data_IF_727737432900
#
_entry.id   IF_727737432900
#
_cell.length_a   1.000
_cell.length_b   1.000
_cell.length_c   1.000
_cell.angle_alpha   90.00
_cell.angle_beta   90.00
_cell.angle_gamma   90.00
#
_symmetry.space_group_name_H-M   'P 1'
#
loop_
_entity.id
_entity.type
_entity.pdbx_description
1 polymer ?
#
# COMPACT_ATOMS: atom_id res chain seq x y z
N UNK A 1 -28.58 -10.39 -43.83
CA UNK A 1 -27.10 -10.00 -43.21
C UNK A 1 -28.08 -10.77 -42.12
N UNK A 2 -27.99 -12.21 -41.69
CA UNK A 2 -28.14 -13.32 -40.19
C UNK A 2 -27.75 -12.38 -39.25
N UNK A 3 -28.69 -12.09 -38.17
CA UNK A 3 -28.27 -11.79 -37.18
C UNK A 3 -27.83 -13.32 -36.45
N UNK A 4 -26.63 -13.06 -35.82
CA UNK A 4 -25.45 -13.36 -35.10
C UNK A 4 -25.34 -12.64 -33.85
N UNK A 5 -26.67 -12.49 -33.54
CA UNK A 5 -26.48 -12.21 -31.93
C UNK A 5 -26.57 -13.13 -31.54
N UNK A 6 -25.49 -13.48 -30.09
CA UNK A 6 -25.25 -13.80 -29.41
C UNK A 6 -27.19 -14.21 -28.58
N UNK A 7 -27.79 -14.95 -29.13
CA UNK A 7 -29.11 -15.45 -28.50
C UNK A 7 -28.81 -16.03 -26.66
N UNK A 8 -28.30 -14.43 -26.17
CA UNK A 8 -28.35 -15.17 -23.97
C UNK A 8 -29.89 -15.58 -23.59
N UNK A 9 -30.81 -15.04 -24.27
CA UNK A 9 -32.29 -15.61 -23.56
C UNK A 9 -32.07 -16.35 -22.63
N UNK A 10 -31.73 -17.74 -23.45
CA UNK A 10 -32.43 -18.94 -22.86
C UNK A 10 -31.58 -19.55 -21.66
N UNK A 11 -29.85 -18.81 -21.93
CA UNK A 11 -28.98 -18.81 -21.10
C UNK A 11 -29.74 -18.36 -19.61
N UNK A 12 -29.99 -16.74 -19.59
CA UNK A 12 -30.53 -16.32 -18.97
C UNK A 12 -31.46 -16.61 -18.25
N UNK A 13 -32.75 -16.97 -18.94
CA UNK A 13 -33.63 -17.71 -18.06
C UNK A 13 -33.57 -18.84 -17.24
N UNK A 14 -32.45 -19.82 -18.02
CA UNK A 14 -32.47 -20.53 -17.25
C UNK A 14 -31.79 -20.57 -15.67
N UNK A 15 -30.48 -19.22 -15.91
CA UNK A 15 -29.93 -18.73 -14.93
C UNK A 15 -30.97 -17.94 -13.75
N UNK A 16 -32.06 -17.32 -14.21
CA UNK A 16 -33.42 -16.75 -13.56
C UNK A 16 -33.91 -18.02 -13.22
N UNK A 17 -34.54 -19.30 -13.67
CA UNK A 17 -35.16 -20.24 -13.09
C UNK A 17 -34.36 -20.76 -11.75
N UNK A 18 -32.90 -20.61 -11.92
CA UNK A 18 -32.48 -21.30 -10.98
C UNK A 18 -32.51 -20.30 -9.41
N UNK A 19 -32.14 -19.17 -9.65
CA UNK A 19 -32.32 -18.26 -8.36
C UNK A 19 -33.29 -17.96 -8.01
N UNK A 20 -34.32 -17.66 -8.59
CA UNK A 20 -35.40 -17.41 -8.38
C UNK A 20 -36.26 -18.47 -7.93
N UNK A 21 -36.13 -20.28 -8.18
CA UNK A 21 -36.64 -21.14 -8.07
C UNK A 21 -36.01 -21.50 -7.02
N UNK A 22 -34.78 -20.89 -5.79
CA UNK A 22 -34.15 -21.77 -4.66
C UNK A 22 -33.26 -20.67 -4.35
N UNK A 23 -34.26 -19.34 -3.79
CA UNK A 23 -34.01 -18.10 -3.38
C UNK A 23 -32.99 -18.32 -2.08
N UNK A 24 -33.25 -19.59 -1.24
CA UNK A 24 -32.73 -19.44 0.36
C UNK A 24 -30.81 -20.57 -0.56
N UNK A 25 -31.45 -21.39 -1.02
CA UNK A 25 -29.96 -21.80 -1.90
C UNK A 25 -28.66 -20.74 -2.60
N UNK A 26 -29.56 -19.88 -2.97
CA UNK A 26 -28.24 -18.97 -3.69
C UNK A 26 -28.20 -17.60 -2.72
N UNK A 27 -28.58 -17.59 -1.56
CA UNK A 27 -28.33 -16.82 -0.37
C UNK A 27 -27.56 -17.99 0.37
N UNK A 28 -27.25 -19.22 0.61
CA UNK A 28 -26.27 -20.02 1.17
C UNK A 28 -25.45 -20.33 0.47
N UNK A 29 -25.28 -20.30 -0.36
CA UNK A 29 -24.11 -20.50 -1.24
C UNK A 29 -23.39 -19.75 -1.14
N UNK A 30 -23.58 -17.97 -1.31
CA UNK A 30 -22.99 -17.05 -1.66
C UNK A 30 -22.18 -16.93 -0.19
N UNK A 31 -22.88 -17.26 1.10
CA UNK A 31 -22.52 -17.13 2.29
C UNK A 31 -21.25 -18.11 2.67
N UNK A 32 -21.54 -19.46 1.98
CA UNK A 32 -20.57 -19.99 2.11
C UNK A 32 -18.98 -19.67 1.27
N UNK A 33 -19.49 -19.29 0.49
CA UNK A 33 -17.89 -18.70 -0.70
C UNK A 33 -17.76 -17.70 0.28
N UNK A 34 -18.75 -16.85 0.39
CA UNK A 34 -18.01 -15.45 1.81
C UNK A 34 -17.08 -15.85 2.71
N UNK A 35 -17.61 -17.23 3.97
CA UNK A 35 -16.80 -17.93 4.86
C UNK A 35 -15.43 -17.83 4.50
N UNK A 36 -15.15 -18.74 3.26
CA UNK A 36 -14.12 -18.99 2.40
C UNK A 36 -13.26 -17.81 2.21
N UNK A 37 -13.50 -17.15 1.10
CA UNK A 37 -12.85 -15.49 0.97
C UNK A 37 -12.47 -15.09 2.04
N UNK A 38 -13.26 -15.01 3.10
CA UNK A 38 -12.84 -13.84 4.71
C UNK A 38 -11.77 -14.54 5.12
N UNK A 39 -11.35 -15.82 4.88
CA UNK A 39 -9.97 -16.08 5.17
C UNK A 39 -8.44 -16.03 4.54
N UNK A 40 -8.67 -15.24 3.95
CA UNK A 40 -7.48 -14.80 3.00
C UNK A 40 -7.70 -13.21 3.02
N UNK A 41 -8.76 -13.01 3.40
CA UNK A 41 -8.09 -11.26 4.15
C UNK A 41 -6.78 -11.09 5.21
N UNK A 42 -6.95 -11.91 5.94
CA UNK A 42 -6.00 -11.96 6.89
C UNK A 42 -4.57 -12.08 6.56
N UNK A 43 -4.34 -12.63 4.89
CA UNK A 43 -3.17 -13.01 4.43
C UNK A 43 -2.93 -11.60 3.46
N UNK A 44 -3.24 -10.45 3.30
CA UNK A 44 -3.41 -9.64 2.59
C UNK A 44 -1.76 -9.00 3.01
N UNK A 45 -0.67 -8.98 1.96
CA UNK A 45 0.31 -8.47 2.38
C UNK A 45 0.50 -7.12 1.83
N UNK A 46 1.15 -6.01 2.43
CA UNK A 46 1.25 -4.77 2.34
C UNK A 46 2.48 -4.28 1.39
N UNK A 47 2.88 -3.80 0.48
CA UNK A 47 4.15 -3.80 -0.15
C UNK A 47 4.68 -2.58 0.31
N UNK A 48 5.89 -2.93 1.10
CA UNK A 48 6.93 -2.24 1.61
C UNK A 48 8.07 -1.93 1.05
N UNK A 49 8.09 -2.21 -0.30
CA UNK A 49 9.04 -1.60 -0.99
C UNK A 49 8.63 -1.30 -2.52
N UNK A 50 8.19 0.33 -3.00
CA UNK A 50 7.63 0.63 -4.61
C UNK A 50 8.96 0.24 -5.33
N UNK A 51 10.16 0.79 -4.83
CA UNK A 51 11.22 0.72 -5.41
C UNK A 51 11.67 -0.16 -6.24
N UNK A 52 11.03 -1.68 -5.80
CA UNK A 52 11.70 -2.79 -6.91
C UNK A 52 10.41 -2.97 -8.12
N UNK A 53 9.33 -2.23 -7.84
CA UNK A 53 8.22 -2.07 -8.70
C UNK A 53 8.84 -1.53 -10.41
N UNK A 54 9.81 -0.57 -9.64
CA UNK A 54 10.31 0.29 -10.84
C UNK A 54 11.76 -0.66 -11.27
N UNK A 55 11.69 -1.53 -10.58
CA UNK A 55 13.28 -2.12 -11.18
C UNK A 55 13.30 -3.26 -12.18
N UNK A 56 12.44 -3.85 -12.51
CA UNK A 56 12.21 -5.16 -13.37
C UNK A 56 11.97 -4.67 -14.37
N UNK A 57 12.74 -5.15 -15.31
CA UNK A 57 13.52 -4.87 -16.31
C UNK A 57 13.52 -3.93 -17.39
N UNK A 58 14.20 -2.98 -16.24
CA UNK A 58 14.87 -1.36 -16.90
C UNK A 58 15.88 -1.74 -16.95
N UNK A 59 17.03 -1.55 -18.54
CA UNK A 59 18.57 -1.32 -18.56
C UNK A 59 19.00 -0.08 -17.73
N UNK A 60 18.63 0.59 -17.05
CA UNK A 60 18.37 1.33 -15.98
C UNK A 60 19.20 0.50 -14.72
N UNK A 61 18.48 -0.81 -14.54
CA UNK A 61 18.44 -1.22 -13.25
C UNK A 61 19.58 -2.02 -13.09
N UNK A 62 19.45 -3.10 -14.16
CA UNK A 62 20.82 -3.88 -14.93
C UNK A 62 22.05 -2.84 -14.59
N UNK A 63 22.11 -1.70 -15.15
CA UNK A 63 23.21 -0.44 -15.00
C UNK A 63 23.59 -0.55 -13.66
N UNK A 64 22.54 -0.24 -12.93
CA UNK A 64 22.43 -0.07 -11.39
C UNK A 64 22.87 -1.00 -10.59
N UNK A 65 22.75 -2.27 -10.71
CA UNK A 65 23.18 -3.37 -10.21
C UNK A 65 24.66 -3.63 -10.19
N UNK A 66 24.84 -3.48 -11.93
CA UNK A 66 26.15 -3.75 -12.06
C UNK A 66 26.89 -2.69 -11.48
N UNK A 67 26.85 -1.50 -10.98
CA UNK A 67 27.29 -0.25 -10.62
C UNK A 67 27.83 -0.69 -8.90
N UNK A 68 26.50 -1.36 -8.44
CA UNK A 68 26.17 -1.43 -7.12
C UNK A 68 26.66 -2.88 -7.03
N UNK A 69 27.26 -3.51 -8.27
CA UNK A 69 28.03 -4.74 -7.73
C UNK A 69 29.59 -4.77 -8.20
N UNK A 70 30.03 -3.02 -9.01
CA UNK A 70 31.36 -2.82 -9.04
C UNK A 70 31.73 -2.09 -7.98
N UNK A 71 31.12 -1.16 -7.56
CA UNK A 71 31.47 0.02 -6.69
C UNK A 71 30.97 -0.55 -5.00
N UNK A 72 31.01 -1.84 -4.99
CA UNK A 72 30.51 -2.27 -3.60
C UNK A 72 29.57 -1.34 -2.42
N UNK A 73 28.58 -1.60 -2.63
CA UNK A 73 27.33 -1.51 -2.12
C UNK A 73 26.90 -0.12 -1.07
N UNK A 74 28.26 0.86 -1.29
CA UNK A 74 27.81 1.96 -0.55
C UNK A 74 26.58 3.07 -0.45
N UNK A 75 25.98 2.55 -1.83
CA UNK A 75 24.79 3.44 -2.52
C UNK A 75 23.48 2.87 -2.84
N UNK A 76 23.54 1.14 -2.61
CA UNK A 76 22.88 0.42 -2.33
C UNK A 76 21.89 0.42 -1.38
N UNK A 77 21.02 1.03 -0.92
CA UNK A 77 20.13 0.97 0.29
C UNK A 77 19.64 -0.77 0.26
N UNK A 78 21.61 -0.80 1.01
CA UNK A 78 21.35 -2.45 1.82
C UNK A 78 20.24 -2.83 2.44
N UNK A 79 18.94 -3.27 2.50
CA UNK A 79 18.19 -4.07 3.34
C UNK A 79 18.35 -3.40 4.54
N UNK A 80 19.70 -3.53 5.24
CA UNK A 80 20.59 -3.89 6.34
C UNK A 80 21.39 -2.04 7.02
N UNK A 81 20.95 -1.24 6.13
CA UNK A 81 21.23 -0.04 6.43
C UNK A 81 20.62 1.46 6.75
N UNK A 82 20.85 1.80 7.99
CA UNK A 82 20.51 3.21 8.03
C UNK A 82 21.39 4.53 7.82
N UNK A 83 20.42 5.24 6.86
CA UNK A 83 21.71 6.45 7.00
C UNK A 83 20.96 7.81 7.45
N UNK A 84 21.65 8.61 7.90
CA UNK A 84 21.72 9.71 8.50
C UNK A 84 22.04 11.11 7.59
N UNK A 85 21.39 11.56 7.24
CA UNK A 85 21.65 13.08 6.39
C UNK A 85 21.64 14.32 7.46
N UNK A 86 22.86 14.21 7.90
CA UNK A 86 22.99 15.93 8.91
C UNK A 86 23.04 17.02 7.71
N UNK A 87 21.80 18.04 7.96
CA UNK A 87 22.51 19.25 7.74
C UNK A 87 22.41 21.01 8.40
N UNK A 88 23.04 22.02 7.97
CA UNK A 88 23.52 23.25 8.65
C UNK A 88 24.31 23.75 7.71
N UNK A 89 24.85 24.80 8.64
CA UNK A 89 25.82 26.07 8.03
C UNK A 89 27.49 25.48 7.79
N UNK A 90 27.59 24.49 8.25
CA UNK A 90 28.87 23.86 8.31
C UNK A 90 29.06 22.74 9.41
N UNK A 91 28.63 21.16 8.97
CA UNK A 91 28.38 19.78 9.25
C UNK A 91 29.86 19.20 9.58
N UNK A 92 30.98 19.72 9.33
CA UNK A 92 32.24 19.23 9.54
C UNK A 92 32.72 20.23 10.16
N UNK A 93 32.21 21.25 11.17
CA UNK A 93 32.43 22.01 12.35
C UNK A 93 32.91 20.54 13.84
N UNK A 94 33.33 21.44 15.13
CA UNK A 94 33.64 20.43 15.60
C UNK A 94 32.04 20.24 16.56
N UNK A 95 31.31 21.03 16.57
CA UNK A 95 29.92 20.97 17.44
C UNK A 95 29.48 19.80 16.20
N UNK A 96 29.45 19.92 14.76
CA UNK A 96 28.27 19.16 13.97
C UNK A 96 28.91 17.96 14.17
N UNK A 97 30.28 17.71 14.20
CA UNK A 97 31.17 16.36 14.31
C UNK A 97 30.21 15.50 15.94
N UNK A 98 30.34 16.40 16.82
CA UNK A 98 30.42 15.93 18.19
C UNK A 98 28.70 15.33 18.21
N UNK A 99 27.38 15.80 17.54
CA UNK A 99 26.15 15.65 17.33
C UNK A 99 26.03 14.56 16.38
N UNK A 100 26.65 13.97 15.60
CA UNK A 100 26.72 12.81 14.84
C UNK A 100 27.19 11.51 15.15
N UNK A 101 28.73 11.74 16.55
CA UNK A 101 28.92 11.07 17.26
C UNK A 101 28.00 10.52 18.31
N UNK A 102 27.43 11.39 18.88
CA UNK A 102 26.35 10.88 19.72
C UNK A 102 24.85 10.38 19.86
N UNK A 103 24.52 10.79 17.99
CA UNK A 103 23.58 9.47 17.71
C UNK A 103 24.05 8.32 17.37
N UNK A 104 25.23 8.41 16.95
CA UNK A 104 26.33 6.78 17.18
C UNK A 104 26.43 6.31 17.87
N UNK A 105 26.74 6.87 18.78
CA UNK A 105 27.32 6.60 20.14
C UNK A 105 26.08 6.33 21.07
N UNK A 106 24.98 6.40 20.85
CA UNK A 106 23.55 6.44 21.60
C UNK A 106 23.14 4.90 20.92
N UNK A 107 23.04 4.74 19.53
CA UNK A 107 22.54 3.99 18.79
C UNK A 107 23.23 2.49 19.34
N UNK A 108 24.70 2.57 19.41
CA UNK A 108 25.29 1.38 19.12
C UNK A 108 25.28 1.09 21.36
N UNK A 109 24.80 1.92 22.16
CA UNK A 109 24.51 1.39 23.79
C UNK A 109 22.84 0.96 23.63
N UNK A 110 21.96 0.78 22.82
CA UNK A 110 21.04 0.42 22.47
C UNK A 110 21.33 -1.27 21.88
N UNK A 111 21.49 -2.22 22.22
CA UNK A 111 21.93 -3.69 22.36
C UNK A 111 20.89 -4.17 21.12
N UNK A 112 19.50 -3.20 21.47
CA UNK A 112 18.14 -3.73 20.06
C UNK A 112 18.64 -3.06 18.95
N UNK A 113 19.15 -2.14 18.47
CA UNK A 113 19.27 -1.59 17.29
C UNK A 113 20.37 -2.14 16.44
N UNK A 114 21.10 -2.93 17.37
CA UNK A 114 21.98 -4.09 16.32
C UNK A 114 23.39 -3.41 15.61
N UNK A 115 23.85 -2.31 15.81
CA UNK A 115 24.64 -1.31 15.30
C UNK A 115 26.25 -2.13 14.65
N UNK A 116 26.37 -2.77 14.07
CA UNK A 116 27.66 -3.35 13.97
C UNK A 116 28.67 -2.33 13.05
N UNK A 117 28.35 -1.65 12.43
CA UNK A 117 29.17 -0.57 11.61
C UNK A 117 28.69 1.18 11.76
N UNK A 118 29.62 2.32 11.94
CA UNK A 118 29.23 3.53 11.13
C UNK A 118 30.26 4.44 10.30
N UNK A 119 30.07 4.47 9.74
CA UNK A 119 30.81 5.42 8.44
C UNK A 119 30.28 6.57 7.73
N UNK A 120 31.09 7.34 8.06
CA UNK A 120 30.46 8.82 8.22
C UNK A 120 31.92 9.99 8.32
N UNK A 121 31.29 10.79 8.21
CA UNK A 121 32.50 12.07 7.88
C UNK A 121 33.12 12.44 9.39
N UNK A 122 32.22 12.13 10.32
CA UNK A 122 32.65 12.03 11.84
C UNK A 122 33.39 11.20 12.44
N UNK A 123 33.27 9.85 11.93
CA UNK A 123 34.18 9.02 11.96
C UNK A 123 35.55 8.92 11.47
N UNK A 124 35.47 8.77 10.48
CA UNK A 124 36.70 9.35 9.54
C UNK A 124 37.70 10.46 10.57
N UNK A 125 36.85 11.70 10.43
CA UNK A 125 37.81 12.62 11.11
C UNK A 125 38.24 12.48 12.43
N UNK A 126 37.40 11.87 13.12
CA UNK A 126 38.30 11.29 14.74
C UNK A 126 39.26 10.55 14.78
N UNK A 127 39.30 9.36 13.41
CA UNK A 127 39.96 8.13 13.32
C UNK A 127 41.23 8.91 12.81
N UNK A 128 41.25 9.76 11.91
CA UNK A 128 42.43 11.07 11.29
C UNK A 128 42.99 11.76 12.57
N UNK A 129 42.43 12.13 13.37
CA UNK A 129 43.08 12.81 14.81
C UNK A 129 43.42 11.92 15.49
N UNK A 130 42.86 10.55 15.71
CA UNK A 130 43.60 9.54 16.81
C UNK A 130 43.48 7.98 15.67
N UNK A 131 44.25 7.33 15.48
CA UNK A 131 43.94 6.59 15.12
C UNK A 131 43.78 5.28 15.80
N UNK A 132 44.12 5.41 17.06
CA UNK A 132 43.81 4.52 17.94
C UNK A 132 42.12 4.66 18.19
N UNK A 133 42.01 5.42 18.24
CA UNK A 133 39.76 5.74 18.38
C UNK A 133 39.08 4.53 17.81
N UNK A 134 39.33 3.52 18.28
CA UNK A 134 38.47 1.92 17.83
C UNK A 134 37.20 1.95 18.56
N UNK A 135 36.76 2.86 19.47
CA UNK A 135 35.00 3.43 19.79
C UNK A 135 34.69 4.48 19.53
N UNK A 136 33.34 4.26 19.90
CA UNK A 136 32.54 5.52 19.15
C UNK A 136 33.01 6.38 20.75
N UNK A 137 32.72 6.20 21.38
CA UNK A 137 33.47 6.99 22.59
C UNK A 137 34.83 7.65 22.45
N UNK A 138 35.80 6.73 22.58
CA UNK A 138 36.51 7.53 22.14
C UNK A 138 37.28 8.18 20.70
N UNK A 139 36.34 8.50 19.55
CA UNK A 139 36.09 9.13 18.52
C UNK A 139 35.46 10.13 19.42
N UNK A 140 34.04 10.30 19.85
CA UNK A 140 34.58 11.53 20.37
C UNK A 140 34.85 12.24 21.42
N UNK A 141 35.46 11.52 21.97
CA UNK A 141 37.07 12.06 22.80
C UNK A 141 38.10 12.72 22.07
N UNK A 142 38.29 12.10 20.73
CA UNK A 142 39.17 12.61 19.76
C UNK A 142 38.73 13.90 19.37
N UNK A 143 37.63 13.73 18.66
CA UNK A 143 37.00 15.82 18.10
C UNK A 143 36.79 16.22 19.38
N UNK A 144 36.51 16.07 20.95
CA UNK A 144 36.40 16.99 21.58
C UNK A 144 37.55 17.82 22.17
N UNK A 145 38.83 17.29 22.40
CA UNK A 145 39.89 17.22 22.45
C UNK A 145 40.77 18.12 21.59
N UNK A 146 40.30 18.03 20.08
CA UNK A 146 41.17 18.54 19.15
C UNK A 146 40.37 20.16 18.83
N UNK A 147 41.74 21.27 18.65
CA UNK A 147 41.37 22.13 18.24
C UNK A 147 40.71 22.46 17.01
N UNK A 148 39.94 23.66 16.47
CA UNK A 148 39.40 23.76 15.29
C UNK A 148 40.30 23.85 14.06
N UNK A 149 41.57 24.13 14.25
CA UNK A 149 42.47 24.04 13.40
C UNK A 149 43.11 22.57 13.11
N UNK A 150 43.48 21.79 14.13
CA UNK A 150 43.29 20.74 14.02
C UNK A 150 41.83 19.71 12.88
N UNK A 151 41.13 19.79 13.37
CA UNK A 151 39.84 19.29 12.61
C UNK A 151 39.52 19.53 11.41
N UNK A 152 40.04 21.04 11.26
CA UNK A 152 40.22 21.14 9.79
C UNK A 152 41.36 20.74 8.96
N UNK A 153 42.57 20.71 9.91
CA UNK A 153 43.77 19.93 9.02
C UNK A 153 43.10 18.49 8.52
N UNK A 154 42.53 17.47 10.01
CA UNK A 154 42.11 16.43 9.23
C UNK A 154 41.25 16.26 8.39
N UNK A 155 39.66 17.16 8.49
CA UNK A 155 39.19 17.58 7.22
C UNK A 155 39.78 17.36 5.68
N UNK A 156 40.59 18.50 5.67
CA UNK A 156 41.26 18.15 4.55
C UNK A 156 42.46 17.05 4.05
N UNK A 157 42.96 16.41 5.07
CA UNK A 157 43.30 14.70 4.91
C UNK A 157 42.68 14.20 4.29
N UNK A 158 41.53 14.30 5.11
CA UNK A 158 40.34 12.91 4.58
C UNK A 158 39.96 13.31 3.54
N UNK A 159 40.13 14.14 2.76
CA UNK A 159 39.17 14.31 1.57
C UNK A 159 40.13 13.48 0.37
N UNK A 160 41.73 13.34 0.65
CA UNK A 160 42.07 12.68 -0.14
C UNK A 160 41.67 10.86 -0.06
N UNK A 161 40.94 10.67 1.04
CA UNK A 161 40.27 8.94 0.99
C UNK A 161 39.60 9.01 -0.19
N UNK A 162 39.30 7.61 -0.59
CA UNK A 162 38.21 7.02 -0.68
C UNK A 162 37.21 7.23 -0.39
N UNK A 163 35.50 7.63 -0.86
CA UNK A 163 34.84 7.37 -0.83
C UNK A 163 34.17 9.06 0.73
N UNK A 164 35.09 9.29 0.96
CA UNK A 164 34.82 10.70 1.81
C UNK A 164 34.05 11.59 0.88
N UNK A 165 34.40 12.18 0.40
CA UNK A 165 33.86 13.17 -0.72
C UNK A 165 31.94 12.52 -1.28
N UNK A 166 32.03 11.34 -0.85
CA UNK A 166 30.52 10.62 -1.53
C UNK A 166 29.43 11.31 -0.40
N UNK A 167 30.59 11.09 1.27
CA UNK A 167 29.84 10.92 2.35
C UNK A 167 29.51 13.08 2.72
N UNK A 168 29.82 13.71 2.12
CA UNK A 168 29.67 15.40 2.19
C UNK A 168 29.03 15.68 0.74
N UNK A 169 28.26 16.97 1.47
CA UNK A 169 27.70 17.47 0.26
C UNK A 169 28.07 17.79 -0.81
N UNK A 170 27.90 18.14 -1.99
CA UNK A 170 28.33 18.77 -3.28
C UNK A 170 28.95 20.07 -3.35
N UNK A 171 28.00 20.83 -1.99
CA UNK A 171 28.98 22.32 -1.62
C UNK A 171 30.15 21.74 -0.91
N UNK A 172 30.84 21.27 -0.92
CA UNK A 172 32.22 20.25 0.13
C UNK A 172 33.41 21.56 -0.42
N UNK A 173 34.02 22.22 0.37
CA UNK A 173 35.20 23.32 0.11
C UNK A 173 36.06 22.90 0.85
N UNK A 174 37.27 21.88 0.52
CA UNK A 174 38.46 21.34 0.95
C UNK A 174 39.12 22.53 1.07
N UNK A 175 38.95 23.64 1.16
CA UNK A 175 40.01 25.44 1.57
C UNK A 175 39.48 25.65 3.18
N UNK A 176 38.54 25.74 2.73
CA UNK A 176 37.44 26.28 4.41
C UNK A 176 37.31 24.73 5.12
N UNK A 177 37.49 24.15 4.93
CA UNK A 177 36.86 22.79 5.33
C UNK A 177 35.46 22.54 5.89
N UNK A 178 34.74 23.16 5.21
CA UNK A 178 33.43 23.22 5.10
C UNK A 178 32.35 22.38 4.46
N UNK A 179 31.24 21.76 4.76
CA UNK A 179 29.91 21.21 3.77
C UNK A 179 29.14 21.68 4.58
N UNK A 180 27.72 21.76 3.52
CA UNK A 180 26.14 22.12 3.86
C UNK A 180 25.58 20.67 4.48
N UNK A 181 26.08 19.59 3.82
CA UNK A 181 24.94 18.42 4.68
C UNK A 181 26.25 17.44 4.40
N UNK A 182 26.22 16.23 5.08
CA UNK A 182 26.99 15.51 5.45
C UNK A 182 25.99 13.84 5.34
N UNK A 183 26.32 12.59 5.29
CA UNK A 183 25.68 11.39 5.09
C UNK A 183 26.99 10.43 5.63
N UNK A 184 25.62 9.95 6.89
CA UNK A 184 26.57 8.76 7.84
C UNK A 184 25.91 7.38 7.50
N UNK A 185 26.47 6.50 7.46
CA UNK A 185 25.52 5.03 7.52
C UNK A 185 26.08 4.28 8.61
N UNK A 186 24.75 4.08 8.95
CA UNK A 186 24.98 2.86 9.71
C UNK A 186 24.40 1.63 9.15
N UNK A 187 25.46 0.44 9.52
CA UNK A 187 25.30 -1.12 9.10
C UNK A 187 24.62 -1.45 10.64
N UNK A 188 23.49 -2.52 10.40
CA UNK A 188 22.78 -3.30 11.34
C UNK A 188 23.10 -4.36 11.15
N UNK A 189 23.26 -5.83 12.01
CA UNK A 189 23.13 -7.16 11.98
C UNK A 189 21.79 -7.67 11.84
N UNK A 190 21.11 -8.59 11.40
CA UNK A 190 20.03 -9.27 11.27
C UNK A 190 20.60 -10.71 10.75
N UNK A 191 19.83 -11.47 12.05
CA UNK A 191 19.73 -13.05 11.84
C UNK A 191 18.61 -13.33 10.47
N UNK A 192 19.44 -14.50 9.67
CA UNK A 192 18.07 -14.85 8.66
C UNK A 192 16.62 -14.93 9.15
N UNK A 193 16.00 -14.40 8.55
CA UNK A 193 14.49 -14.08 9.39
C UNK A 193 13.97 -13.30 10.36
N UNK A 194 14.92 -12.26 10.27
CA UNK A 194 14.37 -11.49 11.10
C UNK A 194 14.04 -10.21 10.81
N UNK A 195 12.61 -9.80 10.69
CA UNK A 195 12.08 -8.76 9.58
C UNK A 195 12.03 -7.81 10.77
N UNK A 196 12.74 -6.98 11.43
CA UNK A 196 12.61 -5.83 12.53
C UNK A 196 13.57 -4.75 11.96
N UNK A 197 13.81 -5.06 10.94
CA UNK A 197 14.54 -3.43 10.36
C UNK A 197 13.90 -2.55 10.28
N UNK A 198 12.29 -2.15 10.39
CA UNK A 198 11.46 -1.35 10.46
C UNK A 198 11.73 -0.72 11.87
N UNK A 199 11.46 -1.52 12.68
CA UNK A 199 11.74 -1.42 14.42
C UNK A 199 12.94 -0.17 14.63
N UNK A 200 14.19 -1.26 14.00
CA UNK A 200 15.45 -1.00 14.44
C UNK A 200 15.34 0.51 13.71
N UNK A 201 15.53 1.12 12.45
CA UNK A 201 15.32 2.20 12.20
C UNK A 201 14.52 2.99 12.36
N UNK A 202 13.33 2.59 12.74
CA UNK A 202 12.58 3.76 14.00
C UNK A 202 13.15 4.26 15.27
N UNK A 203 13.67 3.03 15.45
CA UNK A 203 14.71 3.38 16.61
C UNK A 203 15.67 4.33 16.79
N UNK A 204 16.27 4.01 15.62
CA UNK A 204 17.39 5.21 15.20
C UNK A 204 17.15 6.63 15.00
N UNK A 205 15.60 6.65 14.60
CA UNK A 205 15.20 7.83 13.98
C UNK A 205 14.91 9.09 15.11
N UNK A 206 14.40 8.17 16.30
CA UNK A 206 13.98 8.53 17.56
C UNK A 206 14.61 9.09 18.02
N UNK A 207 16.06 8.31 18.34
CA UNK A 207 17.52 9.14 18.34
C UNK A 207 17.67 10.76 18.48
N UNK A 208 17.91 10.40 17.21
CA UNK A 208 18.26 11.38 15.77
C UNK A 208 17.25 12.55 15.96
N UNK A 209 15.81 12.58 16.16
CA UNK A 209 14.93 13.44 16.81
C UNK A 209 15.02 14.28 17.86
N UNK A 210 15.57 13.54 18.91
CA UNK A 210 16.19 13.95 20.36
C UNK A 210 17.50 14.33 20.13
N UNK A 211 18.21 14.55 19.38
CA UNK A 211 19.15 15.45 18.91
C UNK A 211 19.17 16.50 18.97
N UNK A 212 19.94 17.41 19.04
CA UNK A 212 19.82 19.15 18.78
C UNK A 212 20.52 19.47 17.17
N UNK A 213 19.59 19.12 16.51
CA UNK A 213 20.31 19.29 14.69
C UNK A 213 19.66 19.01 13.91
N UNK A 214 19.72 19.37 12.30
CA UNK A 214 18.71 18.68 11.80
C UNK A 214 19.45 17.36 11.00
N UNK A 215 19.57 16.39 12.12
CA UNK A 215 19.56 15.37 11.46
C UNK A 215 18.32 14.12 10.62
N UNK A 216 18.31 14.25 9.80
CA UNK A 216 17.20 13.00 8.91
C UNK A 216 17.42 11.68 8.93
N UNK A 217 16.65 10.59 8.95
CA UNK A 217 17.01 9.40 9.25
C UNK A 217 16.20 8.74 7.86
N UNK A 218 17.12 7.90 7.09
CA UNK A 218 16.46 7.37 5.58
C UNK A 218 16.69 5.90 5.99
N UNK A 219 15.58 5.23 5.37
CA UNK A 219 16.01 3.85 5.36
C UNK A 219 14.70 3.16 4.80
N UNK A 220 14.82 1.97 4.72
CA UNK A 220 13.90 1.23 3.59
C UNK A 220 12.50 1.23 4.68
N UNK A 221 12.39 0.58 5.83
CA UNK A 221 11.80 0.44 7.06
C UNK A 221 11.07 1.83 7.65
N UNK A 222 11.61 2.96 7.43
CA UNK A 222 11.28 4.10 7.77
C UNK A 222 10.21 4.38 6.84
N UNK A 223 10.63 4.60 5.32
CA UNK A 223 9.89 4.30 4.33
C UNK A 223 8.34 4.07 3.93
N UNK A 224 8.77 2.43 4.84
CA UNK A 224 7.41 1.23 4.27
C UNK A 224 6.51 2.04 5.64
N UNK A 225 7.10 2.39 6.78
CA UNK A 225 6.15 2.67 7.75
C UNK A 225 5.29 4.69 7.66
N UNK A 226 6.15 5.07 6.84
CA UNK A 226 5.35 6.49 6.39
C UNK A 226 4.58 6.24 5.45
N UNK A 227 4.83 5.61 4.40
CA UNK A 227 3.80 5.02 2.89
C UNK A 227 2.54 4.44 3.70
N UNK A 228 3.21 3.19 5.20
CA UNK A 228 1.60 2.26 5.53
C UNK A 228 0.86 3.48 6.56
N UNK A 229 1.34 4.45 7.35
CA UNK A 229 0.64 5.71 7.58
C UNK A 229 -0.02 6.63 7.01
N UNK A 230 1.04 6.99 5.61
CA UNK A 230 -0.20 7.69 5.07
C UNK A 230 -1.49 6.65 4.12
N UNK A 231 -1.45 5.81 3.51
CA UNK A 231 -2.04 4.79 3.45
C UNK A 231 -2.90 4.92 4.06
N UNK A 232 -2.93 4.56 5.49
CA UNK A 232 -3.76 4.50 6.84
C UNK A 232 -4.67 5.58 7.29
N UNK A 233 -3.76 6.76 6.98
CA UNK A 233 -4.36 7.97 6.85
C UNK A 233 -5.56 8.64 6.00
N UNK A 234 -5.02 7.86 5.16
CA UNK A 234 -6.12 8.42 3.47
C UNK A 234 -6.96 7.72 4.02
N UNK A 235 -7.46 6.44 3.95
CA UNK A 235 -8.25 5.38 4.18
C UNK A 235 -8.89 6.04 5.22
N UNK A 236 -8.73 6.43 6.24
CA UNK A 236 -9.37 6.52 7.97
C UNK A 236 -10.18 8.13 7.60
N UNK A 237 -9.62 8.63 6.28
CA UNK A 237 -10.48 10.43 6.08
C UNK A 237 -11.26 9.48 4.85
N UNK A 238 -10.82 9.00 3.84
CA UNK A 238 -11.39 8.93 2.85
C UNK A 238 -12.62 8.11 2.71
N UNK A 239 -12.06 6.51 3.18
CA UNK A 239 -13.58 5.49 3.75
C UNK A 239 -14.53 6.14 4.31
N UNK A 240 -14.51 6.84 5.72
CA UNK A 240 -16.11 7.34 5.72
C UNK A 240 -16.85 8.06 5.24
N UNK A 241 -15.80 9.12 4.75
CA UNK A 241 -16.23 10.13 3.39
C UNK A 241 -17.19 9.32 2.45
N UNK A 242 -16.20 8.45 2.21
CA UNK A 242 -17.02 7.78 0.67
C UNK A 242 -18.80 6.78 1.27
N UNK A 243 -18.68 6.10 2.22
CA UNK A 243 -19.50 5.43 3.10
C UNK A 243 -20.41 6.49 2.91
N UNK A 244 -20.09 7.70 3.78
CA UNK A 244 -21.14 8.63 4.58
C UNK A 244 -22.00 9.32 3.06
N UNK A 245 -21.21 9.46 2.08
CA UNK A 245 -21.70 9.68 0.56
C UNK A 245 -23.15 8.34 -0.01
N UNK A 246 -21.96 7.71 0.12
CA UNK A 246 -22.94 6.34 -0.06
C UNK A 246 -24.47 6.15 0.56
N UNK A 247 -24.34 6.04 1.92
CA UNK A 247 -25.09 5.93 2.66
C UNK A 247 -26.54 7.37 2.63
N UNK A 248 -25.77 8.18 2.37
CA UNK A 248 -26.62 9.33 2.21
C UNK A 248 -27.89 9.32 0.73
N UNK A 249 -26.62 8.90 -0.32
CA UNK A 249 -27.14 8.52 -1.68
C UNK A 249 -28.25 7.18 -2.09
N UNK A 250 -27.99 6.07 -1.03
CA UNK A 250 -29.02 5.03 -0.69
C UNK A 250 -30.43 5.05 -0.34
N UNK A 251 -29.91 6.04 0.92
CA UNK A 251 -30.95 6.60 1.51
C UNK A 251 -32.46 7.28 0.19
N UNK A 252 -31.80 8.28 -0.16
CA UNK A 252 -32.60 9.04 -1.18
C UNK A 252 -33.23 8.01 -2.29
N UNK A 253 -32.30 6.93 -2.44
CA UNK A 253 -32.74 6.47 -3.59
C UNK A 253 -34.06 4.77 -3.03
N UNK A 254 -33.28 4.42 -2.01
CA UNK A 254 -34.12 3.00 -2.04
C UNK A 254 -34.89 4.05 -1.14
N UNK A 255 -35.22 4.76 -0.11
CA UNK A 255 -36.65 4.99 0.65
C UNK A 255 -37.35 4.43 1.64
N UNK A 256 -36.39 2.78 1.73
CA UNK A 256 -36.87 1.68 2.80
C UNK A 256 -36.18 0.89 2.97
N UNK A 257 -35.73 0.66 4.09
CA UNK A 257 -34.76 0.87 5.54
C UNK A 257 -33.95 -0.79 5.11
N UNK A 258 -34.96 -1.64 4.64
CA UNK A 258 -34.65 -2.68 3.94
C UNK A 258 -34.15 -2.74 2.74
N UNK A 259 -34.39 -2.41 2.14
CA UNK A 259 -33.64 -2.50 0.72
C UNK A 259 -31.99 -1.49 0.73
N UNK A 260 -31.69 -0.34 1.96
CA UNK A 260 -30.39 0.12 2.32
C UNK A 260 -30.03 -0.94 2.78
N UNK A 261 -30.12 -1.59 3.68
CA UNK A 261 -29.88 -3.13 4.37
C UNK A 261 -29.29 -4.14 3.65
N UNK A 262 -30.09 -4.46 2.88
CA UNK A 262 -29.85 -5.36 1.47
C UNK A 262 -28.45 -4.99 0.85
N UNK A 263 -28.65 -4.02 0.05
CA UNK A 263 -27.67 -3.19 -0.42
C UNK A 263 -26.61 -2.88 -0.08
N UNK A 264 -26.30 -2.24 1.06
CA UNK A 264 -25.27 -1.82 1.86
C UNK A 264 -25.00 -3.62 2.10
N UNK A 265 -25.18 -4.95 2.45
CA UNK A 265 -24.43 -5.84 2.51
C UNK A 265 -23.87 -6.70 1.34
N UNK A 266 -24.51 -6.36 0.03
CA UNK A 266 -24.69 -6.75 -1.10
C UNK A 266 -22.81 -5.62 -1.34
N UNK A 267 -23.09 -4.61 -0.96
CA UNK A 267 -21.76 -4.19 -1.20
C UNK A 267 -20.43 -4.34 -0.38
N UNK A 268 -20.26 -4.80 0.87
CA UNK A 268 -19.88 -5.63 1.88
C UNK A 268 -19.50 -7.22 0.88
N UNK A 269 -20.51 -7.20 0.85
CA UNK A 269 -19.81 -8.62 0.58
C UNK A 269 -18.89 -8.23 -0.95
N UNK A 270 -18.96 -7.69 -1.90
CA UNK A 270 -18.64 -7.30 -2.69
C UNK A 270 -16.82 -7.44 -2.88
N UNK A 271 -16.83 -6.22 -1.40
CA UNK A 271 -15.58 -5.93 -1.14
C UNK A 271 -15.01 -7.20 -0.16
N UNK A 272 -15.66 -7.50 0.53
CA UNK A 272 -15.11 -8.80 1.36
C UNK A 272 -14.34 -9.86 -0.05
N UNK A 273 -15.49 -10.31 -0.73
CA UNK A 273 -15.00 -11.37 -1.64
C UNK A 273 -13.61 -10.93 -2.36
N UNK A 274 -13.93 -9.65 -2.80
CA UNK A 274 -12.26 -8.54 -3.40
C UNK A 274 -11.29 -9.24 -2.78
N UNK A 275 -11.11 -8.59 -1.16
CA UNK A 275 -9.94 -8.93 -0.44
C UNK A 275 -9.87 -9.94 0.07
N UNK A 276 -10.66 -10.92 -0.33
CA UNK A 276 -10.28 -12.21 0.28
C UNK A 276 -9.54 -13.19 -0.75
N UNK A 277 -10.09 -12.67 -2.40
CA UNK A 277 -9.09 -12.86 -3.48
C UNK A 277 -7.81 -12.37 -3.35
N UNK A 278 -7.13 -10.78 -2.92
CA UNK A 278 -6.25 -10.58 -2.65
C UNK A 278 -5.18 -10.90 -1.74
N UNK A 279 -5.58 -11.54 -0.67
CA UNK A 279 -4.95 -12.11 0.15
C UNK A 279 -4.69 -13.70 -0.19
N UNK A 280 -5.18 -14.48 -0.59
CA UNK A 280 -5.51 -16.05 -1.58
C UNK A 280 -4.98 -16.12 -2.48
N UNK A 281 -4.39 -15.11 -3.64
CA UNK A 281 -3.79 -14.55 -4.77
C UNK A 281 -2.36 -14.26 -4.40
N UNK A 282 -2.33 -14.20 -3.25
CA UNK A 282 -1.03 -13.28 -2.66
C UNK A 282 -0.21 -11.71 -3.90
N UNK A 283 -1.07 -11.04 -3.51
CA UNK A 283 -1.47 -9.84 -4.63
C UNK A 283 -0.46 -8.95 -3.71
N UNK A 284 0.38 -8.59 -3.35
CA UNK A 284 0.71 -7.56 -2.15
C UNK A 284 -0.75 -6.06 -2.83
N UNK A 285 -0.95 -5.20 -1.13
CA UNK A 285 -1.89 -4.55 -1.31
C UNK A 285 -0.73 -3.01 -1.46
N UNK A 286 -0.91 -2.38 -2.19
CA UNK A 286 -0.34 -1.41 -2.98
C UNK A 286 -1.30 -0.03 -2.75
N UNK A 287 -0.96 1.37 -2.80
CA UNK A 287 -1.40 2.40 -2.89
C UNK A 287 -2.16 2.80 -3.68
N UNK A 288 -1.73 2.15 -5.08
CA UNK A 288 -3.04 1.91 -6.30
C UNK A 288 -4.40 1.24 -5.87
N UNK A 289 -4.43 0.26 -5.54
CA UNK A 289 -5.55 -0.42 -4.64
C UNK A 289 -6.36 0.15 -3.58
N UNK A 290 -6.02 1.36 -3.39
CA UNK A 290 -6.83 1.98 -2.86
C UNK A 290 -8.04 2.96 -2.97
N UNK A 291 -7.66 2.90 -4.26
CA UNK A 291 -9.29 3.12 -5.35
C UNK A 291 -9.84 1.81 -5.70
N UNK A 292 -9.34 0.84 -5.17
CA UNK A 292 -10.41 -0.79 -6.04
C UNK A 292 -12.06 -0.42 -4.98
N UNK A 293 -11.56 -0.72 -3.89
CA UNK A 293 -12.93 -0.66 -2.72
C UNK A 293 -13.66 0.70 -3.71
N UNK A 294 -13.15 1.58 -3.47
CA UNK A 294 -14.10 3.31 -4.08
C UNK A 294 -14.99 2.98 -5.11
N UNK A 295 -14.57 2.20 -6.49
CA UNK A 295 -14.66 1.72 -7.66
C UNK A 295 -15.39 0.54 -7.64
N UNK A 296 -15.49 -0.31 -6.75
CA UNK A 296 -16.47 -1.28 -6.65
C UNK A 296 -17.75 -0.67 -5.89
N UNK A 297 -17.98 -0.22 -4.62
CA UNK A 297 -18.48 0.36 -4.06
C UNK A 297 -19.57 1.50 -5.44
N UNK A 298 -18.54 2.42 -6.42
CA UNK A 298 -19.33 3.09 -6.78
C UNK A 298 -20.43 2.31 -7.84
N UNK A 299 -19.92 0.89 -8.59
CA UNK A 299 -20.61 -0.26 -9.29
C UNK A 299 -21.70 -0.46 -8.81
N UNK A 300 -21.24 -1.32 -7.92
CA UNK A 300 -22.34 -1.53 -6.62
C UNK A 300 -23.29 -1.04 -6.38
N UNK A 301 -23.37 -0.12 -6.15
CA UNK A 301 -24.64 1.45 -5.46
C UNK A 301 -25.39 1.29 -6.87
N UNK A 302 -25.03 1.61 -7.98
CA UNK A 302 -25.21 1.83 -9.58
C UNK A 302 -26.31 0.32 -9.51
N UNK A 303 -25.80 -0.63 -9.52
CA UNK A 303 -26.08 -2.12 -10.24
C UNK A 303 -27.82 -1.93 -8.99
N UNK A 304 -27.42 -1.84 -7.78
CA UNK A 304 -28.84 -2.40 -6.80
C UNK A 304 -29.73 -1.29 -6.73
N UNK A 305 -29.20 0.18 -7.18
CA UNK A 305 -30.81 0.87 -6.64
C UNK A 305 -31.02 0.62 -7.99
N UNK A 306 -30.32 0.66 -9.44
CA UNK A 306 -31.59 -0.28 -10.80
C UNK A 306 -32.09 -0.98 -10.67
N UNK A 307 -31.87 -2.79 -10.11
CA UNK A 307 -32.48 -3.36 -9.17
C UNK A 307 -33.60 -2.86 -8.66
N UNK A 308 -33.30 -2.48 -7.66
CA UNK A 308 -34.59 -1.83 -6.79
C UNK A 308 -35.56 -1.14 -7.13
N UNK A 309 -34.98 -0.40 -7.95
CA UNK A 309 -36.20 0.74 -9.02
C UNK A 309 -37.16 0.05 -9.57
N UNK A 310 -35.92 -0.87 -10.25
CA UNK A 310 -37.36 -1.91 -11.27
C UNK A 310 -37.97 -2.66 -11.14
N UNK A 311 -37.46 -3.58 -10.10
CA UNK A 311 -38.40 -4.32 -9.18
C UNK A 311 -39.51 -3.47 -8.54
N UNK A 312 -39.71 -2.56 -7.83
CA UNK A 312 -40.51 -1.78 -7.11
C UNK A 312 -41.63 -1.01 -8.67
N UNK A 313 -40.91 -0.90 -9.59
CA UNK A 313 -42.12 -0.22 -10.80
C UNK A 313 -42.93 -1.42 -11.30
N UNK A 314 -42.48 -2.30 -11.18
CA UNK A 314 -42.87 -4.00 -11.19
C UNK A 314 -44.02 -4.35 -10.72
N UNK A 315 -43.22 -4.38 -9.29
CA UNK A 315 -44.93 -4.59 -8.27
C UNK A 315 -46.05 -3.77 -8.45
N UNK A 316 -45.31 -2.32 -8.42
CA UNK A 316 -46.28 -1.17 -8.38
C UNK A 316 -47.46 -1.42 -9.91
N UNK A 317 -47.09 -2.31 -10.55
CA UNK A 317 -47.76 -3.02 -12.05
C UNK A 317 -49.16 -4.08 -11.99
N UNK A 318 -48.73 -4.46 -10.15
CA UNK A 318 -49.34 -5.77 -9.98
C UNK A 318 -49.05 -7.10 -9.98
N UNK A 319 -47.63 -7.39 -10.30
CA UNK A 319 -46.70 -8.22 -10.03
C UNK A 319 -46.11 -9.05 -8.93
N UNK A 320 -46.92 -10.05 -8.84
CA UNK A 320 -45.90 -10.92 -7.03
C UNK A 320 -44.54 -10.43 -7.27
N UNK A 321 -44.09 -11.31 -5.64
CA UNK A 321 -42.89 -10.98 -5.78
C UNK A 321 -41.56 -11.51 -6.75
N UNK A 322 -42.35 -12.93 -7.13
CA UNK A 322 -41.50 -13.90 -8.06
C UNK A 322 -41.73 -13.30 -9.16
N UNK A 323 -42.33 -12.83 -10.05
CA UNK A 323 -42.84 -12.82 -11.26
C UNK A 323 -42.35 -10.80 -11.17
N UNK A 324 -42.38 -10.04 -10.48
CA UNK A 324 -41.42 -8.56 -10.61
C UNK A 324 -39.94 -8.95 -10.23
N UNK A 325 -39.62 -9.37 -9.71
CA UNK A 325 -38.20 -10.21 -9.79
C UNK A 325 -37.28 -10.43 -11.09
N UNK A 326 -38.43 -11.46 -11.67
CA UNK A 326 -38.05 -12.28 -13.15
C UNK A 326 -37.80 -11.34 -14.15
N UNK A 327 -39.07 -10.19 -14.43
CA UNK A 327 -38.93 -9.31 -15.39
C UNK A 327 -37.73 -8.26 -15.24
N UNK A 328 -37.52 -8.21 -13.37
CA UNK A 328 -36.32 -7.43 -13.27
C UNK A 328 -34.87 -7.68 -13.69
N UNK A 329 -34.75 -8.95 -13.41
CA UNK A 329 -33.34 -9.47 -13.08
C UNK A 329 -32.94 -10.42 -14.77
N UNK A 330 -34.13 -10.17 -15.77
CA UNK A 330 -34.30 -10.63 -17.26
C UNK A 330 -34.34 -9.59 -17.96
N UNK A 331 -34.27 -8.48 -17.68
CA UNK A 331 -33.86 -7.04 -18.32
C UNK A 331 -32.32 -6.38 -17.66
N UNK A 332 -31.97 -6.49 -16.49
CA UNK A 332 -31.21 -5.91 -16.12
C UNK A 332 -29.70 -6.83 -16.27
N UNK A 333 -29.64 -8.09 -16.26
CA UNK A 333 -28.55 -8.97 -15.97
C UNK A 333 -27.81 -8.61 -17.50
N UNK A 334 -28.56 -8.58 -18.70
CA UNK A 334 -27.46 -8.57 -19.99
C UNK A 334 -27.04 -7.08 -19.63
N UNK A 335 -27.59 -6.25 -19.64
CA UNK A 335 -26.93 -4.57 -19.27
C UNK A 335 -25.89 -4.54 -18.30
N UNK A 336 -25.90 -5.31 -17.23
CA UNK A 336 -24.86 -5.67 -16.03
C UNK A 336 -23.95 -5.91 -16.78
N UNK A 337 -24.34 -7.43 -17.40
CA UNK A 337 -23.12 -8.55 -17.91
C UNK A 337 -22.32 -7.66 -18.88
N UNK A 338 -22.95 -6.72 -19.48
CA UNK A 338 -22.21 -5.96 -20.63
C UNK A 338 -21.56 -4.97 -19.85
N UNK A 339 -21.85 -4.21 -19.32
CA UNK A 339 -21.49 -3.53 -18.56
C UNK A 339 -20.17 -3.67 -17.97
N UNK A 340 -20.40 -5.24 -17.23
CA UNK A 340 -19.54 -5.34 -16.72
C UNK A 340 -17.77 -6.13 -17.33
N UNK A 341 -17.99 -6.57 -18.81
CA UNK A 341 -16.97 -7.01 -19.31
C UNK A 341 -16.54 -5.76 -20.42
N UNK A 342 -17.35 -4.97 -20.42
CA UNK A 342 -16.29 -3.78 -21.24
C UNK A 342 -15.64 -3.38 -19.83
N UNK A 343 -16.00 -3.01 -18.66
CA UNK A 343 -15.20 -2.53 -17.63
C UNK A 343 -13.84 -3.62 -17.68
N UNK A 344 -14.25 -5.04 -17.42
CA UNK A 344 -13.25 -6.21 -17.05
C UNK A 344 -11.84 -6.07 -18.67
N UNK A 345 -12.56 -5.65 -19.60
CA UNK A 345 -11.37 -5.85 -20.85
C UNK A 345 -11.14 -3.83 -20.30
N UNK A 346 -11.30 -3.14 -20.11
CA UNK A 346 -10.55 -1.90 -19.69
C UNK A 346 -9.66 -2.29 -18.96
N UNK A 347 -9.63 -2.38 -17.76
CA UNK A 347 -9.02 -2.86 -16.79
C UNK A 347 -7.62 -3.89 -17.17
N UNK A 348 -8.73 -4.62 -17.96
CA UNK A 348 -7.43 -5.88 -18.36
C UNK A 348 -6.81 -5.32 -19.50
N UNK A 349 -6.70 -4.31 -20.01
CA UNK A 349 -5.76 -3.71 -21.14
C UNK A 349 -4.09 -3.06 -20.25
N UNK A 350 -4.35 -3.32 -18.57
CA UNK A 350 -3.67 -2.63 -18.06
C UNK A 350 -2.50 -3.59 -17.66
N UNK A 351 -3.14 -5.27 -18.13
CA UNK A 351 -2.23 -6.24 -17.73
C UNK A 351 -0.89 -6.37 -18.84
N UNK A 352 -0.71 -5.68 -19.81
CA UNK A 352 0.50 -5.84 -20.68
C UNK A 352 1.38 -4.26 -20.55
N UNK A 353 0.98 -3.85 -19.18
CA UNK A 353 1.99 -3.11 -18.54
C UNK A 353 2.96 -3.82 -18.07
N UNK A 354 4.25 -2.96 -18.45
CA UNK A 354 5.48 -3.85 -17.62
C UNK A 354 5.38 -2.94 -16.16
N UNK A 355 4.40 -2.16 -15.95
CA UNK A 355 4.78 -1.80 -14.13
C UNK A 355 3.82 -2.69 -13.19
N UNK A 356 4.19 -3.75 -12.70
CA UNK A 356 3.70 -4.75 -11.36
C UNK A 356 2.85 -4.29 -10.83
N UNK A 357 2.52 -2.88 -10.39
CA UNK A 357 1.62 -2.50 -9.18
C UNK A 357 0.58 -1.88 -10.13
N UNK A 358 0.78 -1.55 -11.67
CA UNK A 358 -0.24 -1.53 -12.36
C UNK A 358 -1.37 -2.78 -13.26
N UNK A 359 -0.40 -4.18 -13.16
CA UNK A 359 -0.94 -5.04 -13.70
C UNK A 359 -1.80 -5.19 -12.70
N UNK A 360 -0.71 -5.76 -11.08
CA UNK A 360 -1.74 -6.26 -10.21
C UNK A 360 -3.05 -5.39 -9.91
N UNK A 361 -2.81 -3.91 -10.05
CA UNK A 361 -4.81 -3.49 -9.53
C UNK A 361 -5.57 -3.63 -10.93
N UNK A 362 -5.36 -3.86 -12.02
CA UNK A 362 -5.75 -4.62 -13.33
C UNK A 362 -6.31 -5.80 -12.89
N UNK A 363 -5.63 -6.66 -12.50
CA UNK A 363 -5.94 -7.98 -11.88
C UNK A 363 -7.35 -7.99 -10.97
N UNK A 364 -7.33 -6.98 -9.75
CA UNK A 364 -8.14 -6.98 -8.89
C UNK A 364 -9.06 -6.01 -8.82
N UNK A 365 -9.22 -5.49 -9.50
CA UNK A 365 -10.28 -3.89 -10.66
C UNK A 365 -11.18 -5.67 -10.67
N UNK A 366 -10.67 -6.17 -11.85
CA UNK A 366 -11.41 -6.77 -13.36
C UNK A 366 -12.30 -7.95 -12.14
N UNK A 367 -11.72 -8.70 -10.99
CA UNK A 367 -12.39 -9.57 -10.60
C UNK A 367 -13.22 -8.67 -9.48
N UNK A 368 -12.67 -8.05 -8.86
CA UNK A 368 -13.50 -7.32 -7.93
C UNK A 368 -14.92 -6.56 -8.65
N UNK A 369 -14.87 -6.44 -9.74
CA UNK A 369 -16.06 -6.00 -10.62
C UNK A 369 -16.67 -7.60 -11.22
N UNK A 370 -16.34 -8.39 -11.71
CA UNK A 370 -17.20 -9.92 -11.51
C UNK A 370 -17.62 -10.00 -10.34
N UNK A 371 -17.13 -9.77 -9.11
CA UNK A 371 -17.76 -10.57 -8.01
C UNK A 371 -18.60 -9.62 -7.51
N UNK A 372 -18.59 -8.04 -8.18
CA UNK A 372 -20.01 -7.50 -7.74
C UNK A 372 -21.33 -7.66 -8.57
N UNK A 373 -20.64 -8.02 -9.48
CA UNK A 373 -21.82 -8.28 -10.98
C UNK A 373 -22.43 -9.80 -10.30
N UNK A 374 -21.58 -10.30 -9.80
CA UNK A 374 -22.48 -11.82 -9.44
C UNK A 374 -23.56 -11.89 -8.34
N UNK A 375 -22.90 -10.89 -7.50
CA UNK A 375 -23.39 -10.31 -5.97
C UNK A 375 -24.57 -10.00 -6.09
N UNK A 376 -24.68 -8.42 -7.21
CA UNK A 376 -25.81 -7.60 -7.49
C UNK A 376 -26.88 -8.24 -8.57
N UNK A 377 -26.45 -9.60 -9.38
CA UNK A 377 -27.34 -9.91 -10.24
C UNK A 377 -27.55 -11.02 -9.81
N UNK A 378 -27.33 -11.65 -8.58
CA UNK A 378 -27.59 -13.35 -8.07
C UNK A 378 -28.02 -12.91 -6.53
N UNK A 379 -27.53 -13.24 -5.81
CA UNK A 379 -27.43 -12.55 -4.36
C UNK A 379 -28.65 -11.64 -4.06
N UNK A 380 -28.19 -9.97 -4.68
CA UNK A 380 -29.25 -9.10 -4.54
C UNK A 380 -30.91 -9.48 -3.92
N UNK A 381 -31.20 -9.96 -5.44
CA UNK A 381 -32.82 -10.27 -6.28
C UNK A 381 -32.67 -11.48 -5.25
N UNK A 382 -32.19 -12.82 -5.00
CA UNK A 382 -32.54 -13.70 -3.84
C UNK A 382 -32.88 -13.53 -2.40
N UNK A 383 -31.76 -12.60 -2.17
CA UNK A 383 -32.21 -12.13 -0.69
C UNK A 383 -33.32 -11.14 -0.51
N UNK A 384 -33.99 -10.33 -1.50
CA UNK A 384 -34.84 -9.68 -2.08
C UNK A 384 -36.20 -10.11 -2.09
N UNK A 385 -36.23 -11.49 -2.54
CA UNK A 385 -37.25 -11.83 -2.89
C UNK A 385 -37.40 -12.64 -1.06
N UNK A 386 -36.87 -13.17 -0.43
CA UNK A 386 -36.88 -13.80 0.55
C UNK A 386 -37.05 -12.86 1.77
N UNK A 387 -36.31 -11.24 1.79
CA UNK A 387 -37.22 -10.14 2.35
C UNK A 387 -39.12 -9.99 2.42
N UNK A 388 -39.09 -9.90 1.46
CA UNK A 388 -40.61 -9.48 0.87
C UNK A 388 -41.55 -10.53 0.80
N UNK A 389 -41.20 -11.56 1.01
CA UNK A 389 -41.74 -13.10 1.35
C UNK A 389 -42.36 -12.86 2.64
N UNK A 390 -41.22 -12.76 3.01
CA UNK A 390 -41.44 -12.94 5.07
C UNK A 390 -42.43 -11.33 5.24
N UNK A 391 -42.22 -10.54 4.54
CA UNK A 391 -42.64 -9.28 5.17
C UNK A 391 -44.26 -9.38 4.43
N UNK A 392 -44.57 -9.85 2.92
CA UNK A 392 -46.28 -10.50 3.17
C UNK A 392 -46.93 -11.49 4.27
N UNK A 393 -46.34 -12.28 4.74
CA UNK A 393 -46.60 -12.47 5.62
C UNK A 393 -46.98 -12.50 6.99
N UNK A 394 -46.72 -11.20 7.04
CA UNK A 394 -46.47 -10.84 8.72
C UNK A 394 -47.78 -9.36 8.44
N UNK A 395 -47.64 -9.32 7.40
CA UNK A 395 -48.62 -7.91 7.26
C UNK A 395 -49.93 -9.13 6.53
#
# INVERSE_FOLDING_TARGET
>A
MSDAGLDLEPTLNTINSIILGHPLAVVAAFLAVTVLLTGGVGMIETVEDQSDAFSEDIAAQEALDAVNEEFGGSFSGDDESTQLLQSGDNVLSRQSLLRSLAVIEQTNERAELRLTDATGPATIIAQQLDPSADSYDAQRRAISRASDSEIRNAVRQSADRPGFQSLVGNDFNRRSASAGASLTVLTHSFPPQDDNLQEVQLGVKDIAERSDGDIRVFGLGITNSETANVIGDSLGIVMPAVLGLILLFLIVAYRDPFDLILGLVALLLSLLWTFGFIGYAGIPFDQNMISVPILLLAVGIDFGIHIVNRYREEKGRGFDVREAMTITNSQLAVAFLIVTVTTVFGFGANLTSNFEPTRNFAIVASVGIIFTFLIFSFFLPAAKIIADRNRERFN
#
